data_IF_654037175897
#
_entry.id   IF_654037175897
#
_cell.length_a   1.000
_cell.length_b   1.000
_cell.length_c   1.000
_cell.angle_alpha   90.00
_cell.angle_beta   90.00
_cell.angle_gamma   90.00
#
_symmetry.space_group_name_H-M   'P 1'
#
loop_
_entity.id
_entity.type
_entity.pdbx_description
1 polymer ?
#
# COMPACT_ATOMS: atom_id res chain seq x y z
N UNK A 1 2.71 -52.83 -15.65
CA UNK A 1 3.23 -51.66 -16.65
C UNK A 1 1.44 -50.68 -16.96
N UNK A 2 1.65 -49.59 -16.89
CA UNK A 2 0.08 -49.56 -17.46
C UNK A 2 1.21 -48.21 -18.71
N UNK A 3 1.27 -48.48 -20.26
CA UNK A 3 1.11 -47.47 -20.86
C UNK A 3 0.06 -46.67 -21.47
N UNK A 4 1.02 -45.57 -20.84
CA UNK A 4 -0.11 -44.32 -21.22
C UNK A 4 -0.14 -43.91 -22.26
N UNK A 5 -1.29 -44.08 -22.83
CA UNK A 5 -1.40 -43.87 -24.55
C UNK A 5 -1.13 -42.76 -24.65
N UNK A 6 -1.21 -42.00 -25.93
CA UNK A 6 -1.32 -40.54 -26.56
C UNK A 6 -2.59 -39.68 -26.34
N UNK A 7 -3.26 -40.70 -26.00
CA UNK A 7 -4.94 -39.54 -26.36
C UNK A 7 -4.90 -39.45 -24.93
N UNK A 8 -4.32 -40.35 -23.80
CA UNK A 8 -4.65 -40.43 -21.97
C UNK A 8 -3.83 -38.50 -22.40
N UNK A 9 -2.47 -38.42 -22.48
CA UNK A 9 -1.71 -37.49 -22.79
C UNK A 9 -2.57 -36.19 -23.08
N UNK A 10 -3.06 -36.24 -24.70
CA UNK A 10 -3.68 -35.27 -25.52
C UNK A 10 -5.23 -34.67 -24.53
N UNK A 11 -5.77 -35.74 -23.75
CA UNK A 11 -7.04 -35.21 -23.29
C UNK A 11 -6.67 -34.61 -21.97
N UNK A 12 -5.28 -34.90 -21.17
CA UNK A 12 -5.01 -34.30 -19.98
C UNK A 12 -4.47 -32.65 -20.18
N UNK A 13 -3.55 -32.93 -21.37
CA UNK A 13 -3.68 -31.04 -21.92
C UNK A 13 -4.73 -30.77 -22.03
N UNK A 14 -5.57 -30.95 -22.92
CA UNK A 14 -7.01 -29.85 -23.49
C UNK A 14 -7.96 -30.56 -21.95
N UNK A 15 -7.54 -30.74 -21.13
CA UNK A 15 -8.29 -30.43 -19.67
C UNK A 15 -7.23 -29.28 -18.97
N UNK A 16 -6.10 -29.11 -19.07
CA UNK A 16 -5.29 -28.30 -18.28
C UNK A 16 -5.67 -26.71 -19.19
N UNK A 17 -5.31 -26.64 -20.63
CA UNK A 17 -5.53 -25.30 -20.90
C UNK A 17 -7.02 -25.04 -20.77
N UNK A 18 -8.31 -25.80 -20.49
CA UNK A 18 -9.60 -25.14 -20.15
C UNK A 18 -9.91 -24.88 -18.85
N UNK A 19 -8.93 -25.30 -17.85
CA UNK A 19 -8.91 -24.78 -16.36
C UNK A 19 -8.25 -23.72 -16.09
N UNK A 20 -7.05 -22.95 -16.81
CA UNK A 20 -6.40 -22.08 -17.02
C UNK A 20 -6.98 -20.82 -17.76
N UNK A 21 -8.30 -21.05 -18.60
CA UNK A 21 -9.03 -19.91 -19.14
C UNK A 21 -10.23 -19.62 -17.86
N UNK A 22 -10.48 -20.02 -17.25
CA UNK A 22 -11.15 -19.73 -16.14
C UNK A 22 -10.38 -18.79 -15.10
N UNK A 23 -9.20 -18.62 -15.08
CA UNK A 23 -8.59 -17.77 -13.92
C UNK A 23 -8.43 -16.35 -14.78
N UNK A 24 -9.42 -15.71 -14.64
CA UNK A 24 -9.54 -14.34 -15.23
C UNK A 24 -7.90 -13.57 -14.47
N UNK A 25 -7.45 -12.29 -15.17
CA UNK A 25 -6.29 -11.55 -15.04
C UNK A 25 -6.56 -11.15 -13.71
N UNK A 26 -5.47 -11.94 -12.66
CA UNK A 26 -5.12 -11.09 -11.42
C UNK A 26 -5.13 -9.73 -11.95
N UNK A 27 -5.85 -8.72 -11.64
CA UNK A 27 -5.48 -7.30 -11.48
C UNK A 27 -4.31 -7.23 -10.08
N UNK A 28 -2.87 -6.27 -10.21
CA UNK A 28 -2.85 -5.81 -9.14
C UNK A 28 -3.66 -5.33 -8.28
N UNK A 29 -4.26 -4.91 -7.06
CA UNK A 29 -4.92 -3.94 -6.66
C UNK A 29 -4.10 -2.61 -6.57
N UNK A 30 -4.22 -1.57 -6.85
CA UNK A 30 -3.89 -0.30 -6.62
C UNK A 30 -3.48 -0.06 -5.38
N UNK A 31 -1.85 -0.02 -4.69
CA UNK A 31 -1.39 0.53 -3.81
C UNK A 31 -1.97 1.53 -3.05
N UNK A 32 -3.03 1.63 -1.91
CA UNK A 32 -3.50 2.93 -1.37
C UNK A 32 -3.18 3.21 -0.51
N UNK A 33 -2.34 4.23 -0.39
CA UNK A 33 -1.73 4.90 0.96
C UNK A 33 -2.15 5.85 1.61
N UNK A 34 -2.23 6.08 2.65
CA UNK A 34 -2.76 7.51 3.34
C UNK A 34 -1.57 8.45 3.85
N UNK A 35 -1.35 9.59 3.83
CA UNK A 35 -0.59 10.07 4.33
C UNK A 35 -1.00 11.73 4.79
N UNK A 36 -0.62 11.52 6.07
CA UNK A 36 -0.74 12.72 7.01
C UNK A 36 0.43 13.52 7.05
N UNK A 37 -0.09 15.00 6.51
CA UNK A 37 0.66 16.39 6.37
C UNK A 37 0.05 17.34 7.13
N UNK A 38 1.01 18.26 7.53
CA UNK A 38 1.07 20.06 8.09
C UNK A 38 1.09 20.69 7.04
N UNK A 39 0.84 21.76 7.47
CA UNK A 39 0.92 23.46 6.35
C UNK A 39 1.67 24.19 6.60
N UNK A 40 3.24 23.22 7.09
CA UNK A 40 4.55 23.65 6.62
C UNK A 40 4.67 24.26 5.73
N UNK A 41 5.74 24.94 5.58
CA UNK A 41 5.84 25.45 4.05
C UNK A 41 7.56 24.77 4.00
N UNK A 42 7.39 24.00 2.88
CA UNK A 42 8.28 23.25 2.63
C UNK A 42 8.52 22.67 1.10
N UNK A 43 9.96 22.10 0.82
CA UNK A 43 9.65 21.83 -0.76
C UNK A 43 8.77 20.66 -1.34
N UNK A 44 8.82 19.90 -0.26
CA UNK A 44 8.00 18.15 -0.96
C UNK A 44 6.37 19.00 -0.94
N UNK A 45 6.24 19.92 -0.89
CA UNK A 45 4.41 20.46 -1.04
C UNK A 45 3.97 20.44 -2.71
N UNK A 46 5.33 20.99 -3.57
CA UNK A 46 5.52 20.65 -4.92
C UNK A 46 5.25 19.08 -5.37
N UNK A 47 6.09 18.60 -4.89
CA UNK A 47 5.57 17.18 -5.93
C UNK A 47 4.22 16.38 -5.39
N UNK A 48 3.77 17.16 -3.73
CA UNK A 48 2.55 16.73 -3.39
C UNK A 48 1.36 17.37 -4.11
N UNK A 49 1.62 18.89 -4.45
CA UNK A 49 0.33 19.29 -5.58
C UNK A 49 0.54 19.04 -7.22
N UNK A 50 2.00 18.41 -7.64
CA UNK A 50 2.13 18.19 -9.01
C UNK A 50 1.41 16.72 -8.78
N UNK A 51 0.92 15.84 -7.90
CA UNK A 51 0.55 14.33 -8.11
C UNK A 51 2.17 13.34 -8.54
N UNK A 52 3.17 13.99 -7.48
CA UNK A 52 4.70 13.57 -8.83
C UNK A 52 4.46 11.88 -7.67
N UNK A 53 4.78 12.23 -6.50
CA UNK A 53 4.61 11.22 -5.78
C UNK A 53 3.93 9.81 -5.97
N UNK A 54 2.24 9.89 -6.31
CA UNK A 54 1.25 8.88 -7.49
C UNK A 54 2.12 8.61 -8.52
N UNK A 55 2.72 9.31 -9.04
CA UNK A 55 3.04 8.81 -10.67
C UNK A 55 4.61 7.61 -10.78
N UNK A 56 4.93 8.18 -9.48
CA UNK A 56 6.37 7.67 -8.92
C UNK A 56 6.29 5.80 -8.26
N UNK A 57 5.16 5.81 -7.76
CA UNK A 57 4.90 5.19 -6.68
C UNK A 57 3.98 4.05 -7.33
N UNK A 58 3.00 4.60 -8.19
CA UNK A 58 1.84 4.19 -9.08
C UNK A 58 0.84 3.67 -7.60
N UNK A 59 0.70 4.63 -6.78
CA UNK A 59 -0.06 3.94 -5.38
C UNK A 59 -1.04 5.47 -5.87
N UNK A 60 -2.48 5.19 -5.28
CA UNK A 60 -3.19 6.05 -5.04
C UNK A 60 -2.98 6.45 -3.38
N UNK A 61 -2.45 8.06 -3.53
CA UNK A 61 -2.40 8.88 -2.54
C UNK A 61 -3.61 9.31 -1.63
N UNK A 62 -4.27 9.17 -0.53
CA UNK A 62 -4.76 9.98 0.20
C UNK A 62 -3.79 10.81 1.16
N UNK A 63 -4.16 12.23 0.75
CA UNK A 63 -3.23 13.40 1.60
C UNK A 63 -4.82 13.55 2.39
N UNK A 64 -4.09 13.86 4.02
CA UNK A 64 -4.76 13.90 4.90
C UNK A 64 -3.95 14.87 5.53
N UNK A 65 -4.68 16.34 5.73
CA UNK A 65 -4.31 17.44 6.40
C UNK A 65 -4.83 17.63 7.96
N UNK A 66 -3.06 17.42 8.85
CA UNK A 66 -3.63 17.40 9.89
C UNK A 66 -3.21 19.08 10.88
N UNK A 67 -3.83 19.45 11.47
CA UNK A 67 -3.49 20.85 12.74
C UNK A 67 -1.90 20.58 13.58
N UNK A 68 -1.65 19.72 13.89
CA UNK A 68 -0.61 18.79 15.00
C UNK A 68 0.22 18.27 14.54
N UNK A 69 1.04 17.52 14.94
CA UNK A 69 1.99 16.67 14.99
C UNK A 69 1.39 15.20 16.28
N UNK A 70 0.71 15.77 16.72
CA UNK A 70 -0.01 15.11 17.63
C UNK A 70 -0.83 13.96 17.31
N UNK A 71 -1.93 15.13 16.82
CA UNK A 71 -3.13 14.62 16.12
C UNK A 71 -2.63 13.40 14.74
N UNK A 72 -1.66 13.79 14.22
CA UNK A 72 -0.46 12.94 13.25
C UNK A 72 0.03 11.26 14.04
N UNK A 73 0.46 11.36 15.20
CA UNK A 73 0.75 10.20 15.78
C UNK A 73 -0.39 9.48 16.34
N UNK A 74 -1.58 10.48 16.79
CA UNK A 74 -3.01 9.08 16.67
C UNK A 74 -3.61 8.73 15.99
N UNK A 75 -3.22 9.47 14.63
CA UNK A 75 -3.62 8.99 13.69
C UNK A 75 -3.25 7.21 12.79
N UNK A 76 -1.40 7.78 13.16
CA UNK A 76 -0.92 6.38 13.06
C UNK A 76 -1.10 5.29 13.89
N UNK A 77 -1.24 5.75 15.05
CA UNK A 77 -1.74 4.43 15.99
C UNK A 77 -2.98 4.18 16.26
N UNK A 78 -3.77 4.51 15.64
CA UNK A 78 -5.38 4.11 15.41
C UNK A 78 -4.93 3.30 13.69
N UNK A 79 -4.28 3.14 13.12
CA UNK A 79 -3.88 2.42 11.81
C UNK A 79 -4.65 3.69 10.60
N UNK A 80 -5.36 4.62 10.73
CA UNK A 80 -6.34 5.52 9.78
C UNK A 80 -5.15 6.45 9.41
N UNK A 81 -3.87 6.72 8.99
CA UNK A 81 -2.69 6.90 8.65
C UNK A 81 -1.15 6.25 8.41
N UNK A 82 -0.64 5.78 7.31
CA UNK A 82 0.22 4.72 7.25
C UNK A 82 1.24 5.45 7.26
N UNK A 83 1.67 7.05 6.92
CA UNK A 83 2.80 7.67 6.85
C UNK A 83 2.30 9.38 7.16
N UNK A 84 3.35 9.71 8.49
CA UNK A 84 2.83 11.04 8.87
C UNK A 84 4.04 11.83 9.33
N UNK A 85 4.04 12.84 8.35
CA UNK A 85 5.15 14.26 8.91
C UNK A 85 4.45 14.74 10.25
N UNK A 86 6.01 14.39 10.94
CA UNK A 86 5.75 15.11 12.43
C UNK A 86 6.80 16.04 12.53
N UNK A 87 7.02 17.07 13.80
CA UNK A 87 8.26 17.26 13.84
C UNK A 87 9.06 16.33 15.19
N UNK A 88 10.35 17.02 15.84
CA UNK A 88 11.42 15.56 16.55
C UNK A 88 10.36 16.37 18.09
N UNK A 89 9.58 16.80 18.41
CA UNK A 89 9.22 16.42 19.82
C UNK A 89 7.85 16.03 19.83
N UNK A 90 7.12 15.83 18.88
CA UNK A 90 5.79 14.71 19.45
C UNK A 90 6.35 13.27 18.98
N UNK A 91 7.09 13.44 18.11
CA UNK A 91 8.00 11.81 17.43
C UNK A 91 8.55 11.59 18.79
N UNK A 92 9.32 12.20 19.52
CA UNK A 92 10.02 11.95 20.82
C UNK A 92 8.83 11.43 21.64
N UNK A 93 7.96 12.52 21.66
CA UNK A 93 7.46 11.74 22.93
C UNK A 93 6.18 10.75 23.14
N UNK A 94 5.77 10.61 21.24
CA UNK A 94 5.35 9.31 21.40
C UNK A 94 6.20 7.96 21.15
N UNK A 95 7.70 7.83 20.78
CA UNK A 95 8.53 7.42 21.22
C UNK A 95 8.57 6.58 22.48
N UNK A 96 8.72 7.61 23.46
CA UNK A 96 9.10 7.48 24.94
C UNK A 96 7.77 6.83 25.55
N UNK A 97 6.56 6.82 25.12
CA UNK A 97 5.45 6.29 25.95
C UNK A 97 4.87 4.89 24.75
N UNK A 98 6.11 4.53 24.23
CA UNK A 98 5.92 2.96 22.83
C UNK A 98 4.87 2.94 21.82
N UNK A 99 4.61 4.20 21.61
CA UNK A 99 3.78 4.33 20.17
C UNK A 99 3.85 4.24 19.20
N UNK A 100 4.34 2.82 18.86
CA UNK A 100 4.82 2.29 17.56
C UNK A 100 3.28 2.27 16.03
N UNK A 101 4.26 2.96 15.19
CA UNK A 101 3.28 2.61 14.12
C UNK A 101 3.20 1.46 13.81
N UNK A 102 1.72 0.85 13.46
CA UNK A 102 1.41 -0.97 13.86
C UNK A 102 2.80 -1.60 12.40
N UNK A 103 2.84 -2.37 12.57
CA UNK A 103 3.90 -2.67 11.62
C UNK A 103 3.32 -4.18 11.44
N UNK A 104 2.00 -4.44 11.13
CA UNK A 104 0.91 -5.75 10.74
C UNK A 104 0.95 -5.88 9.29
#
# INVERSE_FOLDING_TARGET
>A
MSILSRRDLLLSSAAALAGAALLGPASAEDLKITIGYQTVVEPSKVPQADGAYEKATKAAIDWRKFDSGADVIAAIASGSVDIGYVGSSPLAAAASRGQRARAD
#
